data_IF_779936215270
#
_entry.id   IF_779936215270
#
_cell.length_a   1.000
_cell.length_b   1.000
_cell.length_c   1.000
_cell.angle_alpha   90.00
_cell.angle_beta   90.00
_cell.angle_gamma   90.00
#
_symmetry.space_group_name_H-M   'P 1'
#
loop_
_entity.id
_entity.type
_entity.pdbx_description
1 polymer ?
#
# COMPACT_ATOMS: atom_id res chain seq x y z
N UNK A 1 -17.13 -8.49 -15.60
CA UNK A 1 -16.44 -8.51 -16.81
C UNK A 1 -15.10 -8.16 -16.52
N UNK A 2 -13.82 -8.25 -15.51
CA UNK A 2 -12.15 -8.06 -15.67
C UNK A 2 -11.88 -7.57 -16.39
N UNK A 3 -11.13 -6.06 -16.74
CA UNK A 3 -10.87 -5.93 -17.27
C UNK A 3 -9.02 -5.77 -17.45
N UNK A 4 -8.59 -6.70 -17.33
CA UNK A 4 -7.50 -7.45 -17.28
C UNK A 4 -6.76 -6.33 -18.40
N UNK A 5 -6.04 -5.28 -18.49
CA UNK A 5 -5.18 -4.86 -19.17
C UNK A 5 -3.73 -5.58 -19.53
N UNK A 6 -3.82 -6.71 -20.61
CA UNK A 6 -2.54 -7.36 -20.44
C UNK A 6 -2.04 -6.36 -21.34
N UNK A 7 -1.40 -5.49 -21.01
CA UNK A 7 -0.28 -4.63 -21.87
C UNK A 7 0.75 -4.55 -21.12
N UNK A 8 1.75 -6.14 -22.42
CA UNK A 8 2.83 -6.43 -22.24
C UNK A 8 4.17 -5.94 -22.47
N UNK A 9 4.14 -4.90 -22.21
CA UNK A 9 5.47 -3.84 -22.96
C UNK A 9 6.77 -4.49 -22.52
N UNK A 10 7.45 -4.90 -23.47
CA UNK A 10 9.21 -4.71 -23.07
C UNK A 10 9.57 -5.98 -22.25
N UNK A 11 9.13 -5.96 -21.20
CA UNK A 11 9.48 -6.64 -19.58
C UNK A 11 9.25 -8.03 -18.91
N UNK A 12 7.92 -8.29 -19.72
CA UNK A 12 7.06 -9.51 -19.23
C UNK A 12 6.19 -9.35 -18.06
N UNK A 13 6.76 -7.90 -17.72
CA UNK A 13 5.81 -7.74 -16.00
C UNK A 13 4.45 -6.75 -16.36
N UNK A 14 3.45 -7.08 -15.67
CA UNK A 14 2.10 -6.40 -16.03
C UNK A 14 2.19 -5.13 -15.13
N UNK A 15 1.62 -4.01 -15.28
CA UNK A 15 1.04 -2.94 -13.99
C UNK A 15 1.37 -3.39 -12.65
N UNK A 16 0.78 -4.44 -12.53
CA UNK A 16 0.59 -5.13 -10.81
C UNK A 16 2.14 -5.18 -10.48
N UNK A 17 2.94 -5.89 -11.47
CA UNK A 17 3.91 -6.82 -11.10
C UNK A 17 5.08 -5.10 -11.02
N UNK A 18 4.97 -4.18 -11.26
CA UNK A 18 6.08 -2.65 -11.90
C UNK A 18 5.66 -2.22 -10.24
N UNK A 19 4.08 -2.06 -9.94
CA UNK A 19 3.02 -1.81 -8.62
C UNK A 19 4.09 -2.14 -7.33
N UNK A 20 3.59 -3.89 -7.36
CA UNK A 20 4.46 -4.78 -6.31
C UNK A 20 5.87 -4.64 -6.15
N UNK A 21 6.86 -4.41 -7.19
CA UNK A 21 8.22 -4.17 -7.62
C UNK A 21 8.48 -2.87 -6.49
N UNK A 22 8.00 -1.91 -6.55
CA UNK A 22 8.13 -0.49 -6.11
C UNK A 22 8.06 -0.49 -5.00
N UNK A 23 6.55 -1.07 -4.20
CA UNK A 23 6.42 -0.93 -3.07
C UNK A 23 7.34 -2.34 -2.01
N UNK A 24 7.92 -3.35 -2.87
CA UNK A 24 9.10 -4.34 -2.32
C UNK A 24 10.34 -3.29 -1.70
N UNK A 25 10.63 -2.51 -3.16
CA UNK A 25 12.08 -2.08 -3.01
C UNK A 25 12.50 -1.01 -1.59
N UNK A 26 10.67 -0.16 -1.92
CA UNK A 26 10.59 1.03 -0.81
C UNK A 26 10.80 0.08 0.47
N UNK A 27 9.78 -0.84 0.79
CA UNK A 27 10.26 -1.74 2.14
C UNK A 27 11.50 -2.44 2.64
N UNK A 28 12.23 -2.73 1.15
CA UNK A 28 13.96 -3.07 1.40
C UNK A 28 14.15 -1.47 1.15
N UNK A 29 13.69 -0.70 1.52
CA UNK A 29 14.27 0.59 1.90
C UNK A 29 15.96 0.88 0.39
N UNK A 30 15.49 0.14 -0.78
CA UNK A 30 16.48 0.40 -1.71
C UNK A 30 16.40 2.05 -2.37
N UNK A 31 17.16 2.53 -3.21
CA UNK A 31 16.84 3.62 -4.04
C UNK A 31 15.64 3.01 -5.23
N UNK A 32 14.53 4.38 -5.31
CA UNK A 32 14.39 4.22 -6.77
C UNK A 32 15.43 4.05 -7.93
N UNK A 33 14.30 2.65 -8.56
CA UNK A 33 14.97 2.52 -9.80
C UNK A 33 13.96 2.07 -11.29
N UNK A 34 13.04 3.39 -11.48
CA UNK A 34 12.07 2.94 -12.66
C UNK A 34 12.64 2.70 -13.76
N UNK A 35 11.66 1.99 -14.66
CA UNK A 35 12.05 1.81 -15.63
C UNK A 35 12.41 3.17 -16.95
N UNK A 36 13.08 2.91 -17.26
CA UNK A 36 13.17 4.97 -18.13
C UNK A 36 12.15 4.76 -19.58
N UNK A 37 12.14 3.58 -20.23
CA UNK A 37 12.00 3.42 -21.79
C UNK A 37 10.20 3.05 -22.07
N UNK A 38 9.35 2.84 -20.72
CA UNK A 38 8.00 2.61 -20.70
C UNK A 38 7.36 3.39 -19.54
N UNK A 39 6.62 4.64 -19.84
CA UNK A 39 6.43 5.45 -18.71
C UNK A 39 5.33 5.43 -18.03
N UNK A 40 4.22 3.80 -18.74
CA UNK A 40 3.32 3.68 -17.38
C UNK A 40 3.86 2.82 -16.54
N UNK A 41 4.85 1.67 -17.13
CA UNK A 41 5.67 0.85 -16.17
C UNK A 41 6.30 2.10 -14.84
N UNK A 42 6.93 3.12 -15.35
CA UNK A 42 7.48 3.74 -14.84
C UNK A 42 6.93 4.55 -13.50
N UNK A 43 5.33 5.26 -13.94
CA UNK A 43 4.62 5.80 -13.09
C UNK A 43 3.61 4.51 -11.94
N UNK A 44 3.54 3.22 -12.66
CA UNK A 44 3.12 1.99 -11.67
C UNK A 44 4.23 1.89 -10.26
N UNK A 45 5.27 1.77 -11.24
CA UNK A 45 6.24 1.59 -9.70
C UNK A 45 6.61 2.82 -8.99
N UNK A 46 6.55 3.77 -9.20
CA UNK A 46 6.67 5.30 -8.52
C UNK A 46 5.54 4.99 -7.38
N UNK A 47 3.76 4.60 -8.12
CA UNK A 47 2.92 4.77 -7.16
C UNK A 47 3.41 3.35 -6.31
N UNK A 48 3.71 2.20 -6.64
CA UNK A 48 4.00 1.25 -5.30
C UNK A 48 5.21 1.82 -4.45
N UNK A 49 5.94 2.39 -4.68
CA UNK A 49 6.93 3.03 -3.96
C UNK A 49 6.30 3.94 -2.86
N UNK A 50 5.85 4.88 -3.08
CA UNK A 50 5.32 5.38 -2.55
C UNK A 50 4.22 5.40 -1.45
N UNK A 51 3.38 3.86 -1.90
CA UNK A 51 2.86 2.96 -0.76
C UNK A 51 3.86 2.59 0.20
N UNK A 52 4.83 1.79 -0.21
CA UNK A 52 6.02 1.01 0.31
C UNK A 52 6.84 1.97 1.79
N UNK A 53 6.76 3.32 1.21
CA UNK A 53 7.10 4.25 1.84
C UNK A 53 6.18 4.90 2.75
N UNK A 54 5.10 4.86 2.88
CA UNK A 54 4.04 5.01 4.10
C UNK A 54 4.74 3.90 5.31
N UNK A 55 5.31 5.01 5.92
CA UNK A 55 5.42 4.19 7.58
C UNK A 55 4.32 4.62 7.87
N UNK A 56 3.25 3.62 8.06
CA UNK A 56 2.41 3.86 9.35
C UNK A 56 2.87 3.79 9.99
N UNK A 57 3.10 4.75 11.43
CA UNK A 57 3.34 4.30 12.89
C UNK A 57 1.78 3.48 13.13
N UNK A 58 2.38 2.31 14.27
CA UNK A 58 0.47 2.00 14.75
C UNK A 58 0.44 3.62 15.31
N UNK A 59 -0.90 3.30 14.70
CA UNK A 59 -2.34 4.79 14.72
C UNK A 59 -2.01 4.39 16.73
N UNK A 60 -1.56 5.12 17.59
CA UNK A 60 -1.94 5.07 18.86
C UNK A 60 -3.29 5.41 18.91
N UNK A 61 -4.06 4.56 18.92
CA UNK A 61 -5.50 4.65 19.55
C UNK A 61 -4.94 5.05 21.40
N UNK A 62 -4.53 6.48 21.54
CA UNK A 62 -4.69 6.79 22.67
C UNK A 62 -5.91 6.03 23.06
N UNK A 63 -6.24 5.10 24.05
CA UNK A 63 -7.61 5.48 24.72
C UNK A 63 -7.89 6.12 25.49
N UNK A 64 -9.28 6.29 24.69
CA UNK A 64 -10.01 6.80 24.84
C UNK A 64 -10.69 6.38 26.01
N UNK A 65 -11.00 6.54 27.23
CA UNK A 65 -11.77 6.35 28.57
C UNK A 65 -12.44 5.97 28.08
N UNK A 66 -13.14 5.04 27.56
CA UNK A 66 -15.04 4.60 26.74
C UNK A 66 -15.74 5.27 28.39
N UNK A 67 -16.57 6.35 28.47
CA UNK A 67 -17.29 6.41 29.47
C UNK A 67 -18.16 5.27 29.73
N UNK A 68 -17.99 5.09 30.94
CA UNK A 68 -18.87 4.12 31.68
C UNK A 68 -20.30 3.75 31.22
N UNK A 69 -20.48 2.79 30.05
CA UNK A 69 -21.54 2.18 30.23
C UNK A 69 -22.31 1.87 31.23
N UNK A 70 -22.91 2.36 32.92
CA UNK A 70 -23.55 1.93 33.53
C UNK A 70 -24.31 1.40 33.53
N UNK A 71 -24.38 -0.15 32.95
CA UNK A 71 -24.90 -1.33 33.32
C UNK A 71 -24.95 -1.61 34.72
N UNK A 72 -25.90 -0.88 35.88
CA UNK A 72 -26.36 -0.92 36.59
C UNK A 72 -27.55 -2.30 36.79
N UNK A 73 -27.16 -3.51 36.60
CA UNK A 73 -27.86 -4.52 36.69
C UNK A 73 -27.76 -5.10 38.38
N UNK A 74 -28.68 -4.73 39.28
CA UNK A 74 -28.81 -5.22 40.58
C UNK A 74 -30.15 -5.72 40.86
N UNK A 75 -30.63 -6.97 41.07
CA UNK A 75 -31.69 -7.32 41.11
C UNK A 75 -32.87 -6.27 42.43
N UNK A 76 -33.90 -6.72 42.35
CA UNK A 76 -35.00 -6.81 43.50
C UNK A 76 -36.67 -7.04 42.66
#
# INVERSE_FOLDING_TARGET
MKITTENTFGSGMTDEDWFNLGKSDAWAGKPKAPPEQNSQAASMYELGYCEGEIKCPPTEISQYPTAELRQNTTDS
#
